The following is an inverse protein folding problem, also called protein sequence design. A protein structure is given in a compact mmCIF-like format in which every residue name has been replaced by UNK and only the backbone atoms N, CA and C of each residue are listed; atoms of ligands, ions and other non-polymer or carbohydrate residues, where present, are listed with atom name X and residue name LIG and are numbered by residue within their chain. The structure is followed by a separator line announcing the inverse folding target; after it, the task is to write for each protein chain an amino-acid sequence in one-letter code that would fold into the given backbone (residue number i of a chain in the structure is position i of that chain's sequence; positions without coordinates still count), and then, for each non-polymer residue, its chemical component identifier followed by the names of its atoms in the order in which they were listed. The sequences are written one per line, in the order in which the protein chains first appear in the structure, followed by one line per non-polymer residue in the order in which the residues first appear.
data_IF_599812580883
#
_entry.id   IF_599812580883
#
_cell.length_a   1.000
_cell.length_b   1.000
_cell.length_c   1.000
_cell.angle_alpha   90.00
_cell.angle_beta   90.00
_cell.angle_gamma   90.00
#
_symmetry.space_group_name_H-M   'P 1'
#
loop_
_entity.id
_entity.type
_entity.pdbx_description
1 polymer ?
#
# COMPACT_ATOMS: atom_id res chain seq x y z
N UNK A 1 -17.98 14.81 -18.16
CA UNK A 1 -16.55 14.32 -17.75
C UNK A 1 -16.78 13.15 -17.21
N UNK A 2 -15.51 12.08 -17.58
CA UNK A 2 -15.56 11.06 -16.77
C UNK A 2 -14.21 11.37 -15.96
N UNK A 3 -14.53 11.88 -14.36
CA UNK A 3 -13.95 11.89 -13.52
C UNK A 3 -13.51 10.27 -13.30
N UNK A 4 -12.22 10.29 -13.24
CA UNK A 4 -11.69 8.66 -12.91
C UNK A 4 -10.73 8.95 -11.95
N UNK A 5 -11.36 8.45 -10.40
CA UNK A 5 -10.71 8.58 -8.78
C UNK A 5 -9.56 7.68 -9.18
N UNK A 6 -8.70 8.28 -8.60
CA UNK A 6 -7.25 7.90 -8.59
C UNK A 6 -7.07 6.45 -7.49
N UNK A 7 -6.56 5.60 -7.71
CA UNK A 7 -6.39 4.63 -6.93
C UNK A 7 -4.70 4.49 -6.22
N UNK A 8 -4.68 4.63 -4.82
CA UNK A 8 -3.70 4.78 -4.11
C UNK A 8 -3.38 3.14 -3.36
N UNK A 9 -2.40 2.80 -3.64
CA UNK A 9 -2.13 1.05 -2.83
C UNK A 9 -1.09 1.49 -1.81
N UNK A 10 -1.45 1.23 -0.13
CA UNK A 10 -0.47 1.51 1.00
C UNK A 10 0.36 0.25 1.09
N UNK A 11 1.78 0.60 1.39
CA UNK A 11 2.32 -0.76 1.09
C UNK A 11 3.34 -0.07 2.36
N UNK A 12 3.55 -1.10 3.32
CA UNK A 12 5.01 -0.92 4.41
C UNK A 12 4.75 -2.48 5.44
N UNK A 13 5.61 -1.77 6.57
CA UNK A 13 5.14 -2.94 7.40
C UNK A 13 3.92 -2.47 8.33
N UNK A 14 3.10 -3.72 8.36
CA UNK A 14 1.61 -3.68 8.82
C UNK A 14 1.93 -3.88 10.16
N UNK A 15 2.48 -4.85 10.89
CA UNK A 15 2.75 -5.30 12.01
C UNK A 15 3.42 -3.87 13.00
N UNK A 16 2.59 -3.41 14.03
CA UNK A 16 2.55 -2.54 15.10
C UNK A 16 2.37 -1.07 14.41
N UNK A 17 1.90 -0.71 13.13
CA UNK A 17 1.64 0.44 12.53
C UNK A 17 0.41 0.42 11.57
N UNK A 18 -0.28 -0.66 12.25
CA UNK A 18 -1.93 -0.02 11.80
C UNK A 18 -3.17 1.15 11.59
N UNK A 19 -2.19 1.45 12.60
CA UNK A 19 -2.43 3.16 13.02
C UNK A 19 -2.13 3.90 11.94
N UNK A 20 -1.57 3.79 11.17
CA UNK A 20 -0.80 4.39 10.22
C UNK A 20 -1.07 4.43 9.17
N UNK A 21 -1.15 3.38 8.85
CA UNK A 21 -2.02 2.88 7.76
C UNK A 21 -3.75 3.74 7.63
N UNK A 22 -4.08 3.07 8.80
CA UNK A 22 -5.74 3.94 9.05
C UNK A 22 -5.80 5.38 8.58
N UNK A 23 -4.57 6.07 9.30
CA UNK A 23 -4.50 7.30 9.39
C UNK A 23 -4.18 7.94 7.89
N UNK A 24 -3.26 7.24 7.05
CA UNK A 24 -3.33 7.23 5.79
C UNK A 24 -4.32 7.13 4.67
N UNK A 25 -5.11 5.72 5.17
CA UNK A 25 -6.59 5.94 4.42
C UNK A 25 -7.79 6.30 4.50
N UNK A 26 -7.58 7.05 5.61
CA UNK A 26 -8.50 8.38 5.83
C UNK A 26 -8.05 9.63 5.53
N UNK A 27 -6.77 10.03 5.15
CA UNK A 27 -6.75 11.18 4.40
C UNK A 27 -6.48 11.40 2.80
N UNK A 28 -6.28 10.18 2.67
CA UNK A 28 -6.31 9.57 1.40
C UNK A 28 -7.83 9.90 0.75
N UNK A 29 -8.37 8.85 1.18
CA UNK A 29 -10.42 8.47 1.13
C UNK A 29 -10.66 10.54 1.36
N UNK A 30 -10.24 11.30 1.86
CA UNK A 30 -10.83 12.44 2.53
C UNK A 30 -10.40 13.05 1.38
N UNK A 31 -9.92 12.83 0.67
CA UNK A 31 -8.78 13.54 -0.88
C UNK A 31 -9.65 13.28 -2.16
N UNK A 32 -10.34 12.14 -2.20
CA UNK A 32 -10.86 11.45 -3.13
C UNK A 32 -10.43 10.50 -3.85
N UNK A 33 -9.39 10.10 -3.13
CA UNK A 33 -8.51 8.80 -4.11
C UNK A 33 -9.36 7.67 -3.39
N UNK A 34 -9.46 6.48 -3.83
CA UNK A 34 -9.77 4.85 -3.54
C UNK A 34 -8.59 4.53 -2.97
N UNK A 35 -8.74 3.74 -1.82
CA UNK A 35 -7.56 3.51 -1.19
C UNK A 35 -7.31 1.84 -0.56
N UNK A 36 -6.72 1.00 -1.80
CA UNK A 36 -6.56 -0.20 -0.95
C UNK A 36 -5.20 -0.20 0.15
N UNK A 37 -5.58 -0.45 0.88
CA UNK A 37 -5.16 -0.80 2.09
C UNK A 37 -4.86 -2.20 2.03
N UNK A 38 -3.70 -2.95 3.29
CA UNK A 38 -3.73 -4.71 3.64
C UNK A 38 -4.93 -4.88 4.07
N UNK A 39 -4.86 -6.17 3.20
CA UNK A 39 -5.88 -7.17 3.77
C UNK A 39 -5.90 -7.42 5.52
N UNK A 40 -4.64 -7.78 6.06
CA UNK A 40 -4.28 -8.53 7.18
C UNK A 40 -3.60 -7.23 8.00
N UNK A 41 -3.99 -6.96 8.95
CA UNK A 41 -3.14 -6.18 9.71
C UNK A 41 -2.41 -7.04 10.68
N UNK A 42 -3.14 -8.35 10.87
CA UNK A 42 -2.58 -9.24 12.17
C UNK A 42 -2.59 -10.25 11.07
N UNK A 43 -0.91 -11.05 11.79
CA UNK A 43 -0.59 -12.18 10.66
C UNK A 43 -1.17 -13.46 11.41
N UNK A 44 -1.53 -13.55 12.85
CA UNK A 44 -2.27 -14.69 13.48
C UNK A 44 -3.45 -14.84 12.53
N UNK A 45 -4.46 -13.75 12.33
CA UNK A 45 -5.61 -14.07 11.52
C UNK A 45 -5.61 -14.48 10.44
N UNK A 46 -4.40 -13.97 9.71
CA UNK A 46 -3.82 -14.69 8.03
C UNK A 46 -4.04 -15.78 8.04
N UNK A 47 -2.91 -16.36 9.19
CA UNK A 47 -2.71 -17.47 9.25
C UNK A 47 -3.99 -18.83 9.77
N UNK A 48 -4.88 -18.11 10.20
CA UNK A 48 -5.95 -19.05 10.30
C UNK A 48 -6.39 -19.38 9.00
N UNK A 49 -6.48 -19.04 8.08
CA UNK A 49 -7.47 -19.16 6.86
C UNK A 49 -6.88 -20.39 6.02
N UNK A 50 -5.99 -21.12 6.91
CA UNK A 50 -4.96 -22.49 6.47
C UNK A 50 -4.05 -22.24 5.74
N UNK A 51 -3.97 -23.30 4.79
CA UNK A 51 -2.40 -23.60 3.90
C UNK A 51 -2.97 -22.57 2.88
N UNK A 52 -2.60 -21.50 2.87
CA UNK A 52 -2.58 -20.18 1.72
C UNK A 52 -1.06 -19.45 1.49
N UNK A 53 0.04 -20.19 1.44
CA UNK A 53 1.23 -19.63 1.79
C UNK A 53 1.71 -18.57 1.20
N UNK A 54 1.12 -17.71 -0.20
CA UNK A 54 1.16 -17.00 -0.63
C UNK A 54 -0.14 -15.65 -0.98
N UNK A 55 -1.44 -16.01 -0.29
CA UNK A 55 -2.47 -15.19 -0.84
C UNK A 55 -2.00 -14.00 -0.14
N UNK A 56 -1.33 -13.77 0.41
CA UNK A 56 -0.96 -12.12 1.21
C UNK A 56 -0.29 -11.30 0.20
N UNK A 57 0.66 -12.00 -0.82
CA UNK A 57 1.69 -11.58 -1.72
C UNK A 57 0.89 -11.52 -3.08
N UNK A 58 0.02 -12.43 -3.12
CA UNK A 58 -0.89 -12.31 -4.57
C UNK A 58 -2.21 -11.07 -4.21
N UNK A 59 -2.29 -10.95 -3.35
CA UNK A 59 -3.79 -9.56 -3.14
C UNK A 59 -2.77 -8.54 -3.16
N UNK A 60 -1.61 -8.55 -2.65
CA UNK A 60 -0.70 -6.94 -3.07
C UNK A 60 0.31 -6.56 -4.16
N UNK A 61 -0.01 -8.21 -5.13
CA UNK A 61 0.33 -7.77 -6.49
C UNK A 61 -0.77 -7.50 -7.47
N UNK A 62 -2.20 -8.20 -7.09
CA UNK A 62 -3.00 -7.82 -7.89
C UNK A 62 -3.50 -6.47 -7.51
N UNK A 63 -3.85 -5.65 -6.51
CA UNK A 63 -3.80 -4.47 -5.68
C UNK A 63 -2.67 -3.28 -6.50
N UNK A 64 -1.55 -3.97 -6.88
CA UNK A 64 -0.86 -3.14 -7.15
C UNK A 64 -0.95 -2.88 -8.95
N UNK A 65 -1.13 -4.28 -9.74
CA UNK A 65 -1.81 -4.15 -10.97
C UNK A 65 -2.91 -2.87 -11.12
N UNK A 66 -3.69 -2.80 -10.61
CA UNK A 66 -5.21 -2.58 -10.14
C UNK A 66 -4.66 -0.75 -9.99
N UNK A 67 -3.67 -0.69 -9.20
CA UNK A 67 -3.27 1.23 -8.45
C UNK A 67 -2.98 1.92 -9.21
N UNK A 68 -3.02 3.23 -9.61
CA UNK A 68 -2.75 4.50 -10.42
C UNK A 68 -1.14 4.75 -9.90
N UNK A 69 -1.05 4.49 -8.69
CA UNK A 69 0.21 5.03 -7.72
C UNK A 69 0.33 3.84 -6.61
N UNK A 70 1.44 4.12 -5.84
CA UNK A 70 1.87 3.71 -4.24
C UNK A 70 1.94 4.31 -3.87
N UNK A 71 1.87 4.02 -2.39
CA UNK A 71 2.42 5.04 -0.71
C UNK A 71 2.62 4.40 0.05
N UNK A 72 4.24 4.47 0.58
CA UNK A 72 5.20 3.96 1.32
C UNK A 72 4.44 4.43 2.60
N UNK A 73 3.71 3.62 3.55
CA UNK A 73 3.12 4.27 5.05
C UNK A 73 4.27 4.13 5.93
N UNK A 74 5.26 3.15 6.14
CA UNK A 74 6.38 3.00 6.89
C UNK A 74 7.63 3.46 6.42
N UNK A 75 8.22 4.66 5.30
CA UNK A 75 9.38 4.58 4.62
C UNK A 75 10.58 4.71 5.68
N UNK A 76 10.48 4.63 7.26
CA UNK A 76 11.40 4.36 7.72
C UNK A 76 11.73 2.99 7.81
N UNK A 77 11.18 2.06 7.84
CA UNK A 77 11.35 0.44 7.81
C UNK A 77 10.63 0.10 6.66
N UNK A 78 11.71 -0.18 5.60
CA UNK A 78 11.20 -1.41 4.34
C UNK A 78 11.65 -2.32 4.27
N UNK A 79 10.68 -3.25 4.87
CA UNK A 79 11.28 -4.68 4.55
C UNK A 79 10.95 -5.28 3.25
N UNK A 80 11.68 -6.75 2.97
CA UNK A 80 11.72 -7.58 1.96
C UNK A 80 10.22 -7.33 1.06
N UNK A 81 9.31 -7.52 1.26
CA UNK A 81 8.23 -7.38 0.68
C UNK A 81 7.93 -5.82 0.25
N UNK A 82 8.31 -4.98 1.06
CA UNK A 82 7.57 -3.59 0.44
C UNK A 82 8.66 -3.28 -0.26
N UNK A 83 10.32 -3.76 -0.15
CA UNK A 83 10.76 -3.38 -1.20
C UNK A 83 10.77 -4.35 -2.96
N UNK A 84 9.91 -5.57 -2.74
CA UNK A 84 9.80 -6.19 -4.09
C UNK A 84 8.72 -5.52 -4.67
N UNK A 85 7.80 -4.80 -4.13
CA UNK A 85 6.64 -3.90 -4.51
C UNK A 85 7.17 -2.89 -5.17
N UNK A 86 8.05 -2.04 -4.97
CA UNK A 86 8.67 -0.83 -4.94
C UNK A 86 9.24 -1.20 -6.32
N UNK A 87 10.00 -2.45 -6.21
CA UNK A 87 10.72 -2.76 -7.73
C UNK A 87 9.91 -3.29 -8.81
N UNK A 88 8.67 -3.41 -8.60
CA UNK A 88 7.40 -4.41 -9.14
C UNK A 88 7.24 -2.54 -9.43
N UNK A 89 6.51 -1.98 -9.18
CA UNK A 89 5.88 -0.72 -9.36
C UNK A 89 7.00 0.16 -10.34
N UNK A 90 7.97 0.50 -9.76
CA UNK A 90 9.24 0.80 -10.94
C UNK A 90 8.68 0.46 -11.88
N UNK A 91 8.66 -1.07 -12.17
CA UNK A 91 9.40 -1.71 -13.74
C UNK A 91 7.90 -1.58 -14.42
N UNK A 92 6.84 -1.04 -13.59
CA UNK A 92 5.38 -0.87 -14.33
C UNK A 92 4.96 1.07 -14.46
N UNK A 93 6.21 1.53 -14.05
CA UNK A 93 5.94 2.84 -14.59
C UNK A 93 5.28 3.87 -13.66
N UNK A 94 4.67 3.02 -12.36
CA UNK A 94 3.65 3.94 -11.55
C UNK A 94 4.93 4.46 -10.36
N UNK A 95 4.01 5.67 -9.81
CA UNK A 95 4.48 6.89 -9.24
C UNK A 95 4.32 5.86 -7.77
N UNK A 96 4.88 6.67 -6.68
CA UNK A 96 5.65 6.41 -5.78
C UNK A 96 5.58 7.61 -5.00
N UNK A 97 4.88 7.25 -3.59
CA UNK A 97 5.16 8.38 -2.70
C UNK A 97 5.19 7.80 -0.82
N UNK A 98 5.42 8.78 -0.55
CA UNK A 98 4.98 8.86 1.21
C UNK A 98 3.86 9.61 1.51
N UNK A 99 3.64 9.54 2.89
CA UNK A 99 2.48 10.21 3.04
C UNK A 99 3.82 11.47 4.55
N UNK A 100 3.47 12.99 4.11
CA UNK A 100 4.27 13.59 4.81
C UNK A 100 3.65 14.95 5.02
N UNK A 101 3.37 15.06 6.76
CA UNK A 101 2.19 16.56 7.10
C UNK A 101 0.86 16.23 5.97
N UNK A 102 -0.04 15.12 5.99
CA UNK A 102 -1.04 14.98 5.13
C UNK A 102 -1.02 14.99 3.97
N UNK A 103 0.56 15.24 3.13
CA UNK A 103 0.87 15.49 1.61
C UNK A 103 1.35 14.63 1.46
N UNK A 104 1.00 14.01 -0.17
CA UNK A 104 1.83 12.78 -0.99
C UNK A 104 3.81 13.89 -1.56
N UNK A 105 4.38 12.96 -0.84
CA UNK A 105 5.95 13.49 -1.37
C UNK A 105 6.42 12.40 -2.11
N UNK A 106 6.73 12.69 -3.00
CA UNK A 106 7.17 11.90 -3.78
C UNK A 106 8.73 10.92 -3.38
N UNK A 107 8.65 9.39 -3.55
CA UNK A 107 9.35 8.80 -2.97
C UNK A 107 10.68 8.74 -3.60
N UNK A 108 11.84 9.67 -3.55
CA UNK A 108 13.09 9.62 -4.27
C UNK A 108 13.81 8.36 -2.87
N UNK A 109 14.69 7.54 -4.10
CA UNK A 109 15.85 6.96 -3.73
C UNK A 109 16.88 7.45 -3.74
#
# INVERSE_FOLDING_TARGET
MNKKYEIAHLVGITREHEKQFRSAEKILTSKGYIVFAPVFYNIEEYLSFGECPNMLDDMCYEKLLMCDFLVIVTPEHIGKSTTLRIKQAIAMGKKIFILENNELMEYKQ
#
